data_IF_388333781654
#
_entry.id   IF_388333781654
#
_cell.length_a   1.000
_cell.length_b   1.000
_cell.length_c   1.000
_cell.angle_alpha   90.00
_cell.angle_beta   90.00
_cell.angle_gamma   90.00
#
_symmetry.space_group_name_H-M   'P 1'
#
loop_
_entity.id
_entity.type
_entity.pdbx_description
1 polymer ?
#
# COMPACT_ATOMS: atom_id res chain seq x y z
N UNK A 1 9.38 -1.07 -35.85
CA UNK A 1 8.71 0.09 -35.23
C UNK A 1 8.83 -0.47 -34.04
N UNK A 2 9.35 0.13 -33.38
CA UNK A 2 9.99 -0.54 -31.96
C UNK A 2 8.61 0.93 -30.77
N UNK A 3 8.24 0.50 -30.05
CA UNK A 3 7.68 1.21 -29.26
C UNK A 3 7.36 0.64 -27.64
N UNK A 4 8.73 0.79 -26.98
CA UNK A 4 8.63 0.32 -25.62
C UNK A 4 8.66 1.44 -24.78
N UNK A 5 7.69 1.76 -23.86
CA UNK A 5 7.35 2.59 -23.30
C UNK A 5 7.16 2.25 -21.96
N UNK A 6 8.19 2.18 -21.08
CA UNK A 6 8.33 1.80 -19.82
C UNK A 6 7.15 2.94 -18.91
N UNK A 7 6.17 2.74 -18.17
CA UNK A 7 5.61 3.87 -16.98
C UNK A 7 6.70 4.51 -16.74
N UNK A 8 7.17 5.33 -16.68
CA UNK A 8 8.11 6.58 -15.75
C UNK A 8 7.62 7.39 -14.32
N UNK A 9 7.90 6.81 -13.47
CA UNK A 9 7.42 7.42 -12.14
C UNK A 9 7.35 8.90 -12.32
N UNK A 10 6.96 9.91 -12.32
CA UNK A 10 6.90 11.25 -12.24
C UNK A 10 7.06 11.52 -10.89
N UNK A 11 8.07 11.59 -9.93
CA UNK A 11 8.35 12.50 -8.95
C UNK A 11 8.13 13.87 -9.01
N UNK A 12 7.06 14.32 -8.13
CA UNK A 12 6.90 15.65 -7.87
C UNK A 12 8.36 16.09 -7.48
N UNK A 13 9.19 16.82 -8.11
CA UNK A 13 10.36 18.00 -7.59
C UNK A 13 9.36 18.81 -6.72
N UNK A 14 9.40 19.10 -5.42
CA UNK A 14 9.53 20.32 -4.63
C UNK A 14 10.53 21.44 -4.96
N UNK A 15 9.84 22.31 -5.83
CA UNK A 15 10.86 23.51 -6.18
C UNK A 15 11.01 24.68 -5.11
N UNK A 16 12.18 24.57 -4.02
CA UNK A 16 12.08 25.33 -3.32
C UNK A 16 12.18 26.61 -3.81
N UNK A 17 11.48 27.61 -3.48
CA UNK A 17 11.99 29.17 -3.85
C UNK A 17 13.02 29.97 -2.99
N UNK A 18 13.72 30.89 -3.65
CA UNK A 18 14.87 31.37 -3.17
C UNK A 18 14.33 32.36 -1.98
N UNK A 19 14.97 32.79 -1.14
CA UNK A 19 14.53 34.30 -0.70
C UNK A 19 15.26 35.23 -0.48
N UNK A 20 14.82 36.29 -1.50
CA UNK A 20 14.66 37.72 -1.52
C UNK A 20 13.81 38.23 -1.51
N UNK A 21 13.64 39.23 -1.09
CA UNK A 21 13.36 41.05 -0.80
C UNK A 21 12.99 41.80 0.19
N UNK A 22 14.07 42.04 0.87
CA UNK A 22 14.20 43.22 1.66
C UNK A 22 13.70 44.89 0.93
N UNK A 23 12.45 45.12 1.35
CA UNK A 23 12.45 46.35 1.00
C UNK A 23 11.85 47.43 1.74
N UNK A 24 12.76 48.37 2.11
CA UNK A 24 12.19 49.06 3.24
C UNK A 24 10.62 50.16 3.18
N UNK A 25 10.27 49.86 3.76
CA UNK A 25 9.30 51.29 4.64
C UNK A 25 9.77 52.54 5.21
N UNK A 26 9.53 53.70 4.25
CA UNK A 26 9.61 54.41 4.90
C UNK A 26 9.35 55.59 6.36
N UNK A 27 10.52 55.66 7.29
CA UNK A 27 9.71 56.45 9.00
C UNK A 27 9.47 57.84 8.29
N UNK A 28 7.96 57.98 8.13
CA UNK A 28 7.97 59.57 9.05
C UNK A 28 6.41 59.40 9.23
N UNK A 29 6.47 60.62 10.47
CA UNK A 29 4.70 61.27 10.90
C UNK A 29 3.90 60.66 12.21
N UNK A 30 4.77 61.12 13.52
CA UNK A 30 3.84 60.81 14.47
C UNK A 30 2.70 62.06 14.48
N UNK A 31 1.40 61.87 14.41
CA UNK A 31 0.33 62.62 15.37
C UNK A 31 -0.12 61.94 16.46
N UNK A 32 0.27 63.17 17.79
CA UNK A 32 -0.31 62.27 19.07
C UNK A 32 -2.10 62.93 18.95
N UNK A 33 -2.74 61.80 19.23
CA UNK A 33 -4.42 61.92 19.92
C UNK A 33 -4.53 60.40 20.93
N UNK A 34 -4.82 61.72 21.99
CA UNK A 34 -5.03 60.89 22.82
C UNK A 34 -6.42 59.82 23.42
N UNK A 35 -6.43 58.77 22.74
CA UNK A 35 -7.27 57.81 23.13
C UNK A 35 -6.83 56.86 24.55
N UNK A 36 -7.64 56.89 25.31
CA UNK A 36 -7.97 55.94 26.09
C UNK A 36 -7.60 54.61 25.88
N UNK A 37 -6.73 53.67 26.23
CA UNK A 37 -6.22 52.55 25.89
C UNK A 37 -7.38 51.32 26.89
N UNK A 38 -8.85 50.98 26.14
CA UNK A 38 -9.72 50.54 26.49
C UNK A 38 -8.43 48.51 26.85
N UNK A 39 -8.79 48.49 28.25
CA UNK A 39 -8.47 47.17 28.63
C UNK A 39 -9.10 46.00 27.58
N UNK A 40 -7.96 45.28 27.23
CA UNK A 40 -8.57 43.94 25.95
C UNK A 40 -9.27 43.29 27.25
N UNK A 41 -10.55 42.88 26.67
CA UNK A 41 -12.00 42.51 26.84
C UNK A 41 -10.97 40.37 27.42
N UNK A 42 -11.18 40.06 28.91
CA UNK A 42 -10.45 38.63 28.75
C UNK A 42 -11.59 37.98 28.07
N UNK A 43 -10.45 37.61 26.66
CA UNK A 43 -10.93 35.93 25.85
C UNK A 43 -11.51 35.10 27.05
N UNK A 44 -12.98 34.79 26.49
CA UNK A 44 -13.87 34.35 27.44
C UNK A 44 -13.69 32.42 27.09
N UNK A 45 -13.42 32.00 28.00
CA UNK A 45 -13.02 30.00 27.99
C UNK A 45 -13.41 29.64 26.91
N UNK A 46 -12.52 28.77 26.09
CA UNK A 46 -12.73 28.00 24.99
C UNK A 46 -14.11 26.79 24.96
N UNK A 47 -14.71 26.44 26.48
CA UNK A 47 -15.68 26.47 26.10
C UNK A 47 -16.78 26.21 25.16
N UNK A 48 -16.98 27.54 24.70
CA UNK A 48 -18.35 27.78 23.76
C UNK A 48 -18.29 26.92 22.34
N UNK A 49 -17.02 26.89 22.43
CA UNK A 49 -16.91 26.08 20.53
C UNK A 49 -17.63 24.90 19.90
N UNK A 50 -17.45 24.10 21.01
CA UNK A 50 -17.96 22.86 20.75
C UNK A 50 -19.85 23.07 20.67
N UNK A 51 -20.26 24.09 20.75
CA UNK A 51 -21.29 24.29 20.62
C UNK A 51 -22.27 24.74 19.75
N UNK A 52 -21.34 25.02 18.41
CA UNK A 52 -20.95 25.65 17.25
C UNK A 52 -20.76 24.65 16.00
N UNK A 53 -20.68 23.45 16.43
CA UNK A 53 -20.18 22.34 15.63
C UNK A 53 -21.65 21.37 15.54
N UNK A 54 -22.06 21.47 13.99
CA UNK A 54 -23.11 20.90 13.49
C UNK A 54 -22.61 19.50 14.01
N UNK A 55 -23.86 18.33 13.60
CA UNK A 55 -23.70 16.40 14.01
C UNK A 55 -22.68 16.49 13.11
N UNK A 56 -22.08 16.50 12.04
CA UNK A 56 -21.04 16.24 11.02
C UNK A 56 -19.80 16.34 11.73
N UNK A 57 -19.65 17.63 11.94
CA UNK A 57 -18.21 18.36 12.64
C UNK A 57 -18.11 17.66 13.62
N UNK A 58 -18.88 17.53 14.61
CA UNK A 58 -18.91 16.42 15.84
C UNK A 58 -18.83 15.27 15.43
N UNK A 59 -19.24 14.39 14.84
CA UNK A 59 -18.70 13.49 14.51
C UNK A 59 -17.23 13.38 13.50
N UNK A 60 -16.73 13.90 12.71
CA UNK A 60 -15.76 13.83 12.51
C UNK A 60 -14.51 14.27 13.58
N UNK A 61 -14.59 15.42 14.62
CA UNK A 61 -13.87 16.07 15.55
C UNK A 61 -13.81 14.34 16.41
N UNK A 62 -15.06 14.12 17.34
CA UNK A 62 -14.80 13.15 18.18
C UNK A 62 -14.10 11.77 17.65
N UNK A 63 -14.23 11.23 16.31
CA UNK A 63 -13.66 10.49 15.79
C UNK A 63 -11.59 10.21 15.35
N UNK A 64 -11.38 11.46 15.37
CA UNK A 64 -9.97 11.91 15.33
C UNK A 64 -9.57 12.35 16.31
N UNK A 65 -9.93 12.89 17.29
CA UNK A 65 -9.78 12.75 18.88
C UNK A 65 -9.20 11.47 19.18
N UNK A 66 -10.10 10.64 19.33
CA UNK A 66 -9.77 9.52 19.53
C UNK A 66 -8.88 8.53 19.32
N UNK A 67 -8.77 9.05 17.89
CA UNK A 67 -7.38 7.75 16.46
C UNK A 67 -6.26 8.52 16.39
N UNK A 68 -6.27 9.97 16.44
CA UNK A 68 -5.26 10.44 15.88
C UNK A 68 -3.86 10.17 17.35
N UNK A 69 -4.08 10.03 18.58
CA UNK A 69 -3.03 9.63 19.18
C UNK A 69 -2.48 8.26 19.15
N UNK A 70 -3.20 7.34 18.59
CA UNK A 70 -2.13 6.10 18.21
C UNK A 70 -1.78 6.02 16.68
N UNK A 71 -2.03 7.13 15.51
CA UNK A 71 -1.15 7.37 14.45
C UNK A 71 -0.27 7.80 14.18
N UNK A 72 1.11 7.25 14.24
CA UNK A 72 2.11 7.61 13.62
C UNK A 72 2.90 7.45 12.88
N UNK A 73 3.73 8.52 12.76
CA UNK A 73 4.67 8.61 11.13
C UNK A 73 5.75 7.46 10.81
N UNK A 74 5.77 6.99 10.21
CA UNK A 74 7.11 5.89 9.76
C UNK A 74 7.97 6.45 8.42
N UNK A 75 9.28 6.78 8.98
CA UNK A 75 10.44 6.69 8.07
C UNK A 75 10.79 5.91 8.31
N UNK A 76 11.55 5.63 6.54
CA UNK A 76 12.27 4.58 6.07
C UNK A 76 13.14 4.77 5.25
N UNK A 77 14.93 3.68 5.86
CA UNK A 77 15.70 4.47 5.16
C UNK A 77 16.19 2.82 4.30
N UNK A 78 17.07 2.88 3.07
CA UNK A 78 16.97 2.07 2.04
C UNK A 78 18.55 2.07 1.47
N UNK A 79 19.32 1.21 1.60
CA UNK A 79 20.62 1.13 0.96
C UNK A 79 20.92 0.76 -0.09
N UNK A 80 20.59 1.88 -1.15
CA UNK A 80 20.99 0.79 -2.58
C UNK A 80 22.33 0.35 -3.12
N UNK A 81 22.48 -0.59 -2.94
CA UNK A 81 24.43 -0.89 -3.51
C UNK A 81 24.03 -0.52 -4.68
N UNK A 82 24.80 0.01 -5.14
CA UNK A 82 25.58 0.85 -6.49
C UNK A 82 25.84 -0.61 -7.48
N UNK A 83 24.93 -0.89 -8.00
CA UNK A 83 24.86 -1.85 -9.43
C UNK A 83 26.10 -1.34 -10.09
N UNK A 84 27.34 -2.05 -10.12
CA UNK A 84 28.72 -1.13 -11.00
C UNK A 84 28.15 -1.18 -12.34
N UNK A 85 28.05 0.00 -12.37
CA UNK A 85 27.69 -0.23 -14.55
C UNK A 85 29.37 -0.19 -15.07
N UNK A 86 29.27 -1.56 -15.00
CA UNK A 86 30.83 -2.13 -15.46
C UNK A 86 30.69 -2.46 -16.70
N UNK A 87 29.70 -3.12 -17.42
CA UNK A 87 29.91 -3.50 -18.46
C UNK A 87 29.27 -2.54 -19.66
N UNK A 88 29.05 -1.52 -19.66
CA UNK A 88 28.79 -0.27 -21.06
C UNK A 88 29.78 0.39 -21.24
N UNK A 89 30.91 0.42 -20.53
CA UNK A 89 31.88 1.36 -20.98
C UNK A 89 33.68 0.86 -21.25
N UNK A 90 33.34 -0.70 -22.13
CA UNK A 90 34.18 -1.30 -22.09
C UNK A 90 34.48 -1.37 -23.72
N UNK A 91 33.67 -0.35 -24.46
CA UNK A 91 33.55 0.01 -25.75
C UNK A 91 33.87 0.93 -26.37
N UNK A 92 34.72 2.16 -25.82
CA UNK A 92 35.19 3.31 -26.61
C UNK A 92 36.46 4.05 -25.93
N UNK A 93 37.41 3.47 -26.45
CA UNK A 93 38.59 4.29 -26.61
C UNK A 93 39.33 5.03 -25.80
N UNK A 94 40.04 4.96 -25.36
CA UNK A 94 41.43 5.74 -25.20
C UNK A 94 41.06 7.33 -25.65
N UNK A 95 41.04 8.54 -24.19
CA UNK A 95 42.22 9.31 -24.11
C UNK A 95 42.15 9.50 -22.98
N UNK A 96 43.43 10.46 -22.32
CA UNK A 96 43.92 10.87 -20.85
C UNK A 96 43.09 12.38 -20.60
N UNK A 97 42.99 11.47 -19.68
CA UNK A 97 43.13 13.40 -18.70
C UNK A 97 43.07 12.18 -17.20
N UNK A 98 44.51 13.32 -16.56
CA UNK A 98 44.56 12.90 -14.93
C UNK A 98 43.57 13.85 -14.27
N UNK A 99 42.81 13.23 -13.71
CA UNK A 99 41.94 13.91 -12.44
C UNK A 99 42.44 13.24 -10.99
N UNK A 100 42.82 13.57 -10.72
CA UNK A 100 43.47 12.91 -9.05
C UNK A 100 41.86 12.28 -8.46
N UNK A 101 40.93 11.21 -8.55
CA UNK A 101 39.99 10.62 -7.92
C UNK A 101 40.88 10.29 -6.29
N UNK A 102 40.27 10.87 -5.35
CA UNK A 102 40.27 10.80 -3.56
C UNK A 102 39.50 8.92 -3.67
N UNK A 103 40.28 8.12 -3.24
CA UNK A 103 39.29 6.61 -3.61
C UNK A 103 38.30 6.41 -2.18
N UNK A 104 37.66 7.63 -1.33
CA UNK A 104 37.38 7.13 -0.11
C UNK A 104 36.15 7.97 -0.49
N UNK A 105 35.77 8.00 -1.19
CA UNK A 105 34.25 7.83 -1.37
C UNK A 105 32.84 6.97 -2.07
N UNK A 106 33.41 5.97 -0.86
CA UNK A 106 32.03 5.06 -1.56
C UNK A 106 30.52 5.03 -0.35
N UNK A 107 30.16 6.15 -1.05
CA UNK A 107 29.33 6.68 -0.75
C UNK A 107 27.88 6.12 -0.95
N UNK A 108 27.58 4.90 -0.51
CA UNK A 108 26.14 4.20 -0.39
C UNK A 108 25.20 5.26 -0.25
N UNK A 109 24.12 5.57 -1.00
CA UNK A 109 23.14 6.71 -1.38
C UNK A 109 21.86 6.08 -0.44
N UNK A 110 22.07 6.32 0.96
CA UNK A 110 20.76 6.00 1.04
C UNK A 110 19.62 6.73 0.61
N UNK A 111 18.66 5.89 0.25
CA UNK A 111 17.39 6.65 -0.02
C UNK A 111 16.11 6.24 1.25
N UNK A 112 15.71 7.52 1.76
CA UNK A 112 14.47 8.09 2.42
C UNK A 112 13.25 7.70 1.79
N UNK A 113 12.52 7.24 2.52
CA UNK A 113 11.04 6.75 2.07
C UNK A 113 9.78 6.74 3.47
N UNK A 114 8.88 7.17 3.17
CA UNK A 114 7.81 7.02 4.57
C UNK A 114 6.48 6.65 4.30
N UNK A 115 5.45 7.04 5.65
CA UNK A 115 4.04 6.80 5.12
C UNK A 115 3.51 7.06 6.62
N UNK A 116 2.24 6.60 6.59
CA UNK A 116 1.80 6.73 8.17
C UNK A 116 1.34 5.02 8.42
N UNK A 117 1.12 4.79 9.87
CA UNK A 117 0.49 3.68 10.40
C UNK A 117 0.03 3.59 12.09
N UNK A 118 -0.73 2.90 12.25
CA UNK A 118 -1.44 3.11 13.43
C UNK A 118 -1.35 1.90 14.61
N UNK A 119 -1.09 2.77 15.58
CA UNK A 119 -0.72 1.73 16.72
C UNK A 119 -1.79 0.46 16.89
N UNK A 120 -2.16 -0.91 16.63
CA UNK A 120 -3.46 -1.53 17.13
C UNK A 120 -3.35 -2.11 18.32
N UNK A 121 -2.17 -2.52 18.55
CA UNK A 121 -2.14 -3.27 20.22
C UNK A 121 -1.35 -1.97 21.24
N UNK A 122 -1.41 -2.25 22.94
CA UNK A 122 -0.74 -1.61 23.54
C UNK A 122 0.57 -1.34 23.76
N UNK A 123 1.19 -2.98 23.46
CA UNK A 123 2.01 -3.35 23.54
C UNK A 123 3.25 -3.02 21.96
N UNK A 124 2.86 -1.90 21.26
CA UNK A 124 3.78 -1.62 20.56
C UNK A 124 3.70 -2.55 18.88
N UNK A 125 2.63 -3.03 18.56
CA UNK A 125 2.14 -3.49 17.40
C UNK A 125 1.64 -2.52 16.01
N UNK A 126 2.25 -2.05 15.50
CA UNK A 126 1.81 -1.04 14.27
C UNK A 126 1.46 -1.88 12.78
N UNK A 127 -0.03 -1.54 12.72
CA UNK A 127 -0.09 -1.77 11.59
C UNK A 127 0.36 -0.71 10.30
N UNK A 128 0.48 -0.92 9.09
CA UNK A 128 0.58 -0.03 7.85
C UNK A 128 0.96 -0.78 6.57
N UNK A 129 1.10 0.17 5.37
CA UNK A 129 1.34 -1.21 4.05
C UNK A 129 2.59 -1.57 3.93
N UNK A 130 2.40 -2.49 3.20
CA UNK A 130 4.20 -3.73 2.53
C UNK A 130 4.71 -2.45 1.92
N UNK A 131 4.24 -1.72 1.08
CA UNK A 131 5.05 -0.77 0.18
C UNK A 131 5.78 0.13 0.67
N UNK A 132 4.97 0.36 2.27
CA UNK A 132 5.93 1.40 3.13
C UNK A 132 7.21 1.16 3.50
N UNK A 133 7.01 -0.01 4.01
CA UNK A 133 8.57 -0.52 4.89
C UNK A 133 9.12 -2.02 4.05
N UNK A 134 8.41 -1.90 2.60
CA UNK A 134 9.28 -3.57 2.35
C UNK A 134 10.47 -2.86 1.63
N UNK A 135 11.63 -4.04 1.99
CA UNK A 135 12.97 -3.73 1.95
C UNK A 135 13.68 -2.66 2.95
N UNK A 136 12.68 -2.18 3.59
CA UNK A 136 13.75 -0.92 5.00
C UNK A 136 14.80 -1.61 5.55
N UNK A 137 16.00 -1.10 5.28
CA UNK A 137 16.96 -1.73 6.04
C UNK A 137 17.21 -1.07 7.61
N UNK A 138 16.61 -0.09 8.24
CA UNK A 138 16.12 0.93 9.00
C UNK A 138 14.36 1.25 8.95
N UNK A 139 13.88 1.12 10.13
CA UNK A 139 12.60 2.02 10.54
C UNK A 139 12.63 2.84 11.57
N UNK A 140 11.89 4.15 11.38
CA UNK A 140 11.70 4.85 12.60
C UNK A 140 10.22 5.28 12.69
N UNK A 141 9.91 5.20 13.90
CA UNK A 141 8.23 5.57 13.69
C UNK A 141 8.75 7.20 15.19
N UNK A 142 7.79 7.84 14.59
CA UNK A 142 7.59 8.89 15.48
C UNK A 142 6.07 8.97 15.65
N UNK A 143 5.90 8.72 17.11
CA UNK A 143 4.69 8.93 17.95
C UNK A 143 3.73 10.35 17.48
N UNK A 144 2.30 10.24 18.16
CA UNK A 144 1.37 11.48 18.32
C UNK A 144 2.23 12.64 19.21
N UNK A 145 2.99 12.08 20.36
CA UNK A 145 3.66 13.20 21.33
C UNK A 145 5.19 13.60 20.81
N UNK A 146 5.17 13.19 19.30
CA UNK A 146 6.72 13.85 18.78
C UNK A 146 7.67 12.66 19.64
N UNK A 147 7.59 11.56 20.32
CA UNK A 147 8.73 11.11 20.48
C UNK A 147 9.08 9.75 19.29
N UNK A 148 10.16 9.53 19.10
CA UNK A 148 10.74 9.20 18.05
C UNK A 148 11.48 7.72 18.68
N UNK A 149 10.82 6.17 17.88
CA UNK A 149 11.35 5.15 18.37
C UNK A 149 11.87 4.29 17.03
N UNK A 150 13.06 2.94 17.25
CA UNK A 150 13.09 2.60 16.28
C UNK A 150 12.13 1.43 16.26
N UNK A 151 11.91 0.91 15.31
CA UNK A 151 11.01 -0.32 14.56
C UNK A 151 11.65 -1.38 14.09
N UNK A 152 10.99 -2.71 13.99
CA UNK A 152 11.34 -4.13 13.23
C UNK A 152 10.38 -4.39 12.47
N UNK A 153 10.13 -4.65 11.74
CA UNK A 153 9.15 -5.70 10.79
C UNK A 153 9.38 -6.82 11.20
N UNK A 154 7.46 -7.26 11.74
CA UNK A 154 7.19 -8.52 12.20
C UNK A 154 7.20 -9.65 10.90
N UNK A 155 6.69 -8.85 9.90
CA UNK A 155 6.13 -9.31 8.78
C UNK A 155 5.52 -8.11 7.44
N UNK A 156 5.90 -8.99 6.40
CA UNK A 156 5.00 -7.90 5.03
C UNK A 156 4.59 -8.84 4.07
N UNK A 157 3.17 -8.44 3.72
CA UNK A 157 2.92 -9.07 2.11
C UNK A 157 2.44 -8.04 1.77
N UNK A 158 3.14 -8.02 0.32
CA UNK A 158 3.62 -7.34 -0.62
C UNK A 158 1.87 -7.62 -1.54
N UNK A 159 1.22 -8.63 -1.43
CA UNK A 159 0.36 -9.03 -2.45
C UNK A 159 -0.80 -8.72 -2.23
N UNK A 160 -1.19 -8.28 -0.48
CA UNK A 160 -2.09 -7.34 -0.05
C UNK A 160 -1.83 -5.57 0.74
N UNK A 161 -0.74 -5.79 0.23
CA UNK A 161 -0.04 -4.77 0.65
C UNK A 161 -0.29 -3.94 2.06
N UNK A 162 -0.56 -5.46 2.89
CA UNK A 162 -0.50 -5.05 4.27
C UNK A 162 0.99 -5.46 4.76
N UNK A 163 1.06 -4.53 5.87
CA UNK A 163 2.34 -4.74 6.94
C UNK A 163 2.37 -4.62 8.50
N UNK A 164 3.23 -5.43 9.36
CA UNK A 164 3.01 -5.24 11.12
C UNK A 164 4.41 -5.07 11.17
N UNK A 165 4.61 -4.19 11.91
CA UNK A 165 5.90 -3.66 12.33
C UNK A 165 5.99 -3.33 13.82
N UNK A 166 6.38 -3.36 14.75
CA UNK A 166 6.37 -3.47 16.40
C UNK A 166 8.08 -2.02 16.63
N UNK A 167 7.44 -1.51 17.66
CA UNK A 167 8.38 -0.98 18.41
C UNK A 167 8.15 -1.27 19.74
N UNK A 168 9.49 -0.77 20.67
CA UNK A 168 9.63 -1.19 22.02
C UNK A 168 8.71 -0.24 22.73
N UNK A 169 8.02 -0.35 23.26
CA UNK A 169 6.92 0.60 24.08
C UNK A 169 6.03 -0.39 25.06
N UNK A 170 5.80 0.28 26.08
CA UNK A 170 4.21 -0.04 26.70
C UNK A 170 3.06 0.97 26.99
N UNK A 171 1.90 0.39 27.41
CA UNK A 171 0.82 1.69 27.76
C UNK A 171 0.60 2.59 26.18
N UNK A 172 1.12 2.19 25.09
CA UNK A 172 0.85 3.17 23.86
C UNK A 172 -0.55 3.58 23.99
N UNK A 173 -1.37 4.11 23.68
CA UNK A 173 -2.82 4.88 22.72
C UNK A 173 -2.84 3.25 21.31
N UNK A 174 -4.09 2.81 21.51
CA UNK A 174 -4.05 1.26 20.72
C UNK A 174 -5.41 1.74 19.82
N UNK A 175 -5.98 1.73 18.79
CA UNK A 175 -6.95 2.01 17.82
C UNK A 175 -7.84 1.20 18.18
N UNK A 176 -9.35 1.19 17.85
CA UNK A 176 -10.44 -0.60 17.80
C UNK A 176 -10.58 -0.38 16.42
N UNK A 177 -10.31 -2.03 16.23
CA UNK A 177 -10.66 -2.41 14.78
C UNK A 177 -11.92 -2.73 14.92
N UNK A 178 -12.52 -2.29 13.60
CA UNK A 178 -13.95 -2.60 13.17
C UNK A 178 -14.14 -3.64 12.40
N UNK A 179 -15.28 -3.49 11.79
CA UNK A 179 -15.61 -4.97 10.71
C UNK A 179 -15.93 -4.06 9.00
N UNK A 180 -15.66 -4.20 8.82
CA UNK A 180 -14.94 -4.17 7.16
C UNK A 180 -16.85 -4.84 6.38
N UNK A 181 -17.34 -5.67 6.52
CA UNK A 181 -18.54 -6.45 5.93
C UNK A 181 -19.60 -5.63 6.40
N UNK A 182 -19.46 -5.21 7.92
CA UNK A 182 -20.73 -4.51 7.75
C UNK A 182 -20.90 -3.38 6.77
N UNK A 183 -20.04 -2.64 6.54
CA UNK A 183 -20.33 -1.23 5.87
C UNK A 183 -20.93 -0.82 4.86
N UNK A 184 -21.77 0.15 4.42
CA UNK A 184 -22.34 0.21 3.34
C UNK A 184 -22.28 1.55 2.83
N UNK A 185 -22.04 1.64 1.98
CA UNK A 185 -22.02 2.76 0.75
C UNK A 185 -23.07 3.89 0.77
N UNK A 186 -21.94 5.20 1.26
CA UNK A 186 -22.50 6.74 1.39
C UNK A 186 -22.35 6.84 3.44
N UNK A 187 -22.12 5.98 3.86
CA UNK A 187 -21.47 5.80 5.55
C UNK A 187 -20.16 6.57 5.45
N UNK A 188 -19.93 7.59 6.11
CA UNK A 188 -18.68 8.44 6.77
C UNK A 188 -17.32 7.94 6.67
N UNK A 189 -16.43 7.63 6.30
CA UNK A 189 -15.06 7.58 5.95
C UNK A 189 -14.23 8.42 6.32
N UNK A 190 -13.05 8.65 7.29
CA UNK A 190 -12.39 9.59 7.81
C UNK A 190 -11.18 8.81 7.82
N UNK A 191 -10.18 9.41 7.02
CA UNK A 191 -9.03 9.13 6.44
C UNK A 191 -7.73 9.65 7.22
N UNK A 192 -6.87 9.21 8.19
CA UNK A 192 -6.32 9.56 9.18
C UNK A 192 -4.53 9.43 8.98
N UNK A 193 -4.13 10.52 8.99
CA UNK A 193 -2.72 10.04 8.40
C UNK A 193 -1.40 11.00 9.09
N UNK A 194 -0.12 10.84 9.21
CA UNK A 194 1.06 11.71 10.07
C UNK A 194 1.80 11.60 8.85
N UNK A 195 1.92 12.21 7.81
CA UNK A 195 3.10 12.11 7.01
C UNK A 195 4.15 13.06 7.51
N UNK A 196 4.31 13.96 8.37
CA UNK A 196 5.39 14.41 9.01
C UNK A 196 6.30 14.62 10.12
N UNK A 197 4.90 13.38 11.22
CA UNK A 197 5.28 13.40 12.57
C UNK A 197 4.90 14.43 13.47
N UNK A 198 4.37 15.75 13.07
CA UNK A 198 3.81 16.59 13.81
C UNK A 198 2.92 16.96 13.96
N UNK A 199 1.52 16.85 13.07
CA UNK A 199 0.26 17.11 12.90
C UNK A 199 -0.32 15.95 11.88
N UNK A 200 -1.80 15.00 12.43
CA UNK A 200 -2.29 14.61 11.77
C UNK A 200 -3.08 14.97 10.74
N UNK A 201 -3.18 14.49 9.29
CA UNK A 201 -3.62 15.06 8.39
C UNK A 201 -5.23 13.96 8.11
N UNK A 202 -6.48 15.08 7.95
CA UNK A 202 -7.68 13.90 8.36
C UNK A 202 -8.02 14.71 6.95
N UNK A 203 -8.67 13.90 6.59
CA UNK A 203 -10.27 14.11 5.26
C UNK A 203 -10.91 13.00 5.41
N UNK A 204 -12.26 13.51 5.13
CA UNK A 204 -12.97 13.05 5.40
C UNK A 204 -14.14 12.98 4.23
N UNK A 205 -15.08 11.99 4.21
CA UNK A 205 -15.77 11.93 3.01
C UNK A 205 -16.68 10.52 3.28
N UNK A 206 -16.99 9.89 1.89
CA UNK A 206 -17.85 8.87 2.58
C UNK A 206 -17.39 7.78 1.99
N UNK A 207 -17.85 5.94 1.95
CA UNK A 207 -17.69 5.22 1.73
C UNK A 207 -18.04 5.59 -0.19
N UNK A 208 -17.59 5.12 -0.56
CA UNK A 208 -18.56 5.33 -2.20
C UNK A 208 -18.58 3.93 -3.19
N UNK A 209 -17.93 2.84 -2.57
CA UNK A 209 -18.32 1.57 -3.02
C UNK A 209 -17.56 0.70 -1.86
N UNK A 210 -17.84 -0.46 -2.48
CA UNK A 210 -17.51 -2.05 -1.64
C UNK A 210 -17.47 -3.32 -2.72
N UNK A 211 -16.53 -4.04 -2.38
CA UNK A 211 -16.07 -4.86 -3.04
C UNK A 211 -15.62 -5.19 -4.51
N UNK A 212 -14.80 -3.78 -4.83
CA UNK A 212 -13.69 -3.44 -5.66
C UNK A 212 -11.94 -4.37 -5.50
N UNK A 213 -11.74 -4.45 -6.64
CA UNK A 213 -10.32 -5.01 -6.45
C UNK A 213 -9.38 -3.98 -6.77
N UNK A 214 -7.64 -3.94 -5.93
CA UNK A 214 -7.03 -2.75 -6.44
C UNK A 214 -5.64 -3.97 -6.85
N UNK A 215 -5.47 -3.95 -8.03
CA UNK A 215 -3.79 -3.94 -8.07
C UNK A 215 -2.49 -3.74 -7.41
N UNK A 216 -2.26 -4.78 -6.48
CA UNK A 216 -0.89 -4.64 -5.93
C UNK A 216 0.51 -4.29 -6.48
N UNK A 217 1.54 -3.95 -5.73
CA UNK A 217 2.94 -3.85 -6.46
C UNK A 217 3.62 -5.14 -7.15
N UNK A 218 3.05 -6.22 -6.08
CA UNK A 218 3.65 -7.53 -6.87
C UNK A 218 3.01 -8.29 -7.90
N UNK A 219 1.68 -7.37 -8.55
CA UNK A 219 0.76 -7.66 -9.63
C UNK A 219 -0.54 -8.39 -9.05
N UNK A 220 -0.73 -9.10 -7.67
CA UNK A 220 -1.95 -10.02 -7.62
C UNK A 220 -2.90 -8.85 -7.31
N UNK A 221 -4.15 -9.47 -7.33
CA UNK A 221 -5.17 -8.47 -6.71
C UNK A 221 -5.45 -8.83 -5.43
N UNK A 222 -5.24 -7.18 -4.73
CA UNK A 222 -5.86 -7.28 -3.41
C UNK A 222 -7.91 -7.18 -4.40
N UNK A 223 -8.56 -8.42 -3.25
CA UNK A 223 -9.78 -7.66 -2.99
C UNK A 223 -10.32 -7.82 -2.31
N UNK A 224 -11.65 -7.33 -1.85
CA UNK A 224 -12.43 -6.33 -1.07
C UNK A 224 -12.36 -4.87 -0.52
N UNK A 225 -11.69 -4.19 -1.36
CA UNK A 225 -11.07 -2.84 -1.12
C UNK A 225 -12.54 -2.05 -0.72
N UNK A 226 -12.11 -1.14 -0.12
CA UNK A 226 -12.95 0.02 0.47
C UNK A 226 -12.93 1.37 -0.49
N UNK A 227 -13.47 1.53 -1.42
CA UNK A 227 -13.09 3.03 -2.59
C UNK A 227 -14.22 4.02 -1.58
N UNK A 228 -13.62 5.40 -1.43
CA UNK A 228 -14.08 6.00 -1.05
C UNK A 228 -13.35 7.80 -1.39
N UNK A 229 -14.33 8.65 -1.27
CA UNK A 229 -13.84 9.85 -1.63
C UNK A 229 -12.96 11.07 -0.56
N UNK A 230 -12.80 10.24 0.45
CA UNK A 230 -12.08 10.92 1.27
C UNK A 230 -10.45 11.17 0.87
N UNK A 231 -10.26 12.09 0.36
CA UNK A 231 -8.96 12.66 -0.38
C UNK A 231 -7.81 11.78 0.47
N UNK A 232 -7.10 10.97 -0.43
CA UNK A 232 -5.93 10.25 0.15
C UNK A 232 -4.34 11.27 -0.28
N UNK A 233 -3.84 11.49 0.34
CA UNK A 233 -2.70 12.48 -0.13
C UNK A 233 -1.21 11.67 -0.40
N UNK A 234 -0.42 11.99 -0.60
CA UNK A 234 0.59 11.27 -0.16
C UNK A 234 1.17 11.40 1.15
N UNK A 235 1.69 10.59 1.72
CA UNK A 235 1.84 10.01 3.49
C UNK A 235 0.63 9.94 4.43
N UNK A 236 -0.68 9.38 3.33
CA UNK A 236 -1.46 9.08 4.08
C UNK A 236 -1.51 7.17 4.12
N UNK A 237 -0.81 6.89 2.91
CA UNK A 237 -0.80 5.63 2.88
C UNK A 237 -0.09 4.44 4.11
N UNK A 238 -1.10 3.51 4.73
CA UNK A 238 -0.99 2.65 6.02
C UNK A 238 -1.15 3.11 7.17
N UNK A 239 -2.05 4.84 6.76
CA UNK A 239 -2.82 5.19 7.88
C UNK A 239 -4.30 4.49 8.23
N UNK A 240 -5.01 4.29 9.23
CA UNK A 240 -6.04 4.36 9.31
C UNK A 240 -7.25 5.05 8.41
N UNK A 241 -8.42 3.86 7.94
CA UNK A 241 -9.29 4.63 7.34
C UNK A 241 -10.60 4.75 8.22
N UNK A 242 -11.45 5.24 9.31
CA UNK A 242 -12.61 5.39 10.33
C UNK A 242 -13.87 5.63 9.89
N UNK A 243 -14.53 4.85 10.74
CA UNK A 243 -15.87 5.07 10.68
C UNK A 243 -16.16 6.32 11.34
N UNK A 244 -17.74 6.96 11.72
CA UNK A 244 -17.83 8.18 12.71
C UNK A 244 -17.95 7.74 14.38
N UNK A 245 -17.98 6.78 14.61
CA UNK A 245 -17.26 6.02 15.69
C UNK A 245 -16.20 6.13 16.08
N UNK A 246 -15.01 6.40 15.41
CA UNK A 246 -13.43 6.38 15.54
C UNK A 246 -13.39 4.80 15.35
N UNK A 247 -13.56 3.86 14.85
CA UNK A 247 -13.51 2.21 14.73
C UNK A 247 -12.90 2.32 13.30
N UNK A 248 -11.87 1.90 13.10
CA UNK A 248 -10.86 1.93 12.07
C UNK A 248 -11.58 0.15 10.98
N UNK A 249 -11.99 0.80 9.76
CA UNK A 249 -12.84 0.20 9.03
C UNK A 249 -11.54 -0.32 7.59
N UNK A 250 -10.47 0.34 7.51
CA UNK A 250 -9.67 0.10 6.68
C UNK A 250 -8.34 0.53 6.68
N UNK A 251 -7.42 0.11 5.97
CA UNK A 251 -5.95 0.79 5.43
C UNK A 251 -6.45 1.77 4.12
N UNK A 252 -5.24 3.23 3.98
CA UNK A 252 -5.27 3.75 3.39
C UNK A 252 -4.23 3.18 2.51
N UNK A 253 -4.25 3.37 1.46
CA UNK A 253 -3.21 2.47 0.52
C UNK A 253 -3.09 3.76 -0.99
N UNK A 254 -3.72 3.50 -1.77
CA UNK A 254 -3.52 4.32 -3.05
C UNK A 254 -4.87 5.09 -3.32
N UNK A 255 -4.35 5.82 -4.27
CA UNK A 255 -4.81 7.09 -5.45
C UNK A 255 -5.42 7.18 -6.74
N UNK A 256 -6.42 6.40 -7.72
CA UNK A 256 -6.06 6.60 -8.63
C UNK A 256 -5.79 8.18 -9.22
N UNK A 257 -4.32 8.50 -9.78
CA UNK A 257 -3.95 9.40 -10.80
C UNK A 257 -4.63 9.17 -12.14
N UNK A 258 -5.42 9.88 -12.63
CA UNK A 258 -5.34 11.20 -12.32
C UNK A 258 -7.15 11.30 -12.23
N UNK A 259 -7.84 10.71 -11.38
CA UNK A 259 -8.86 10.71 -11.67
C UNK A 259 -8.91 11.22 -10.15
N UNK A 260 -9.62 12.52 -9.82
CA UNK A 260 -9.72 12.93 -8.48
C UNK A 260 -11.25 12.24 -7.49
N UNK A 261 -10.92 12.20 -6.09
CA UNK A 261 -12.14 11.76 -5.32
C UNK A 261 -12.24 9.89 -5.79
N UNK A 262 -11.62 9.25 -6.42
CA UNK A 262 -11.21 7.91 -6.20
C UNK A 262 -10.14 7.18 -5.45
N UNK A 263 -9.94 7.15 -4.10
CA UNK A 263 -9.07 6.39 -3.05
C UNK A 263 -9.54 5.01 -2.38
N UNK A 264 -8.93 4.64 -2.40
CA UNK A 264 -8.61 3.31 -1.89
C UNK A 264 -8.35 2.74 -0.93
N UNK A 265 -8.83 1.84 0.13
CA UNK A 265 -8.68 1.62 1.02
C UNK A 265 -8.61 0.39 1.49
N UNK A 266 -7.82 -0.67 1.88
CA UNK A 266 -7.90 -2.00 2.33
C UNK A 266 -8.63 -2.69 3.36
N UNK A 267 -9.75 -3.42 3.15
CA UNK A 267 -10.65 -3.38 4.30
C UNK A 267 -9.78 -4.44 5.62
N UNK A 268 -10.45 -3.51 6.81
CA UNK A 268 -9.69 -3.90 8.08
C UNK A 268 -9.76 -5.71 7.83
N UNK A 269 -10.87 -6.36 8.02
CA UNK A 269 -10.73 -7.60 7.85
C UNK A 269 -9.85 -8.42 7.34
N UNK A 270 -9.66 -8.04 5.97
CA UNK A 270 -8.57 -8.34 5.69
C UNK A 270 -6.90 -8.56 6.15
N UNK A 271 -6.78 -6.75 6.22
CA UNK A 271 -5.91 -6.55 7.42
C UNK A 271 -5.44 -7.57 8.58
N UNK A 272 -7.25 -7.51 9.61
CA UNK A 272 -6.77 -8.57 10.46
C UNK A 272 -6.14 -10.10 10.06
N UNK A 273 -6.65 -10.22 9.31
CA UNK A 273 -6.17 -11.98 8.70
C UNK A 273 -4.93 -11.74 8.62
N UNK A 274 -4.72 -10.78 7.83
CA UNK A 274 -3.03 -11.05 6.93
C UNK A 274 -2.05 -10.69 8.34
N UNK A 275 -2.26 -9.38 9.44
CA UNK A 275 -1.51 -9.39 10.82
C UNK A 275 -1.57 -10.64 11.48
N UNK A 276 -2.22 -11.33 11.67
CA UNK A 276 -2.37 -12.87 12.44
C UNK A 276 -1.81 -13.60 11.72
N UNK A 277 -1.50 -13.94 10.80
CA UNK A 277 -0.68 -14.71 9.67
C UNK A 277 0.58 -14.42 9.94
N UNK A 278 0.93 -12.96 9.47
CA UNK A 278 2.29 -12.47 9.83
C UNK A 278 2.66 -11.99 11.44
N UNK A 279 1.79 -12.43 12.25
CA UNK A 279 2.67 -12.76 14.01
C UNK A 279 2.91 -13.95 13.99
N UNK A 280 2.53 -14.83 13.36
CA UNK A 280 2.39 -16.43 13.98
C UNK A 280 3.33 -16.69 12.82
N UNK A 281 3.68 -16.40 11.88
CA UNK A 281 4.44 -17.37 10.70
C UNK A 281 5.31 -16.49 9.80
N UNK A 282 5.63 -15.32 10.49
CA UNK A 282 6.21 -14.17 9.99
C UNK A 282 5.89 -13.67 8.57
N UNK A 283 4.86 -14.12 7.75
CA UNK A 283 4.84 -14.68 6.27
C UNK A 283 3.32 -14.60 6.35
N UNK A 284 3.21 -14.60 4.50
CA UNK A 284 2.14 -14.93 3.99
C UNK A 284 2.21 -16.39 3.34
N UNK A 285 2.30 -17.46 3.84
CA UNK A 285 2.20 -18.82 2.88
C UNK A 285 1.35 -18.81 1.58
N UNK A 286 1.93 -18.66 0.09
CA UNK A 286 0.93 -19.04 -1.15
C UNK A 286 1.26 -20.55 -1.55
N UNK A 287 0.99 -20.49 -2.53
CA UNK A 287 1.35 -21.51 -3.59
C UNK A 287 1.48 -21.01 -4.53
N UNK A 288 2.79 -22.27 -5.36
CA UNK A 288 2.77 -21.91 -6.70
C UNK A 288 3.18 -22.72 -7.67
N UNK A 289 3.07 -22.48 -9.62
CA UNK A 289 3.11 -23.48 -9.69
C UNK A 289 4.18 -23.64 -10.45
N UNK A 290 4.94 -22.00 -11.27
CA UNK A 290 5.94 -21.75 -11.27
C UNK A 290 5.16 -21.85 -12.93
N UNK A 291 4.85 -21.14 -13.77
CA UNK A 291 4.50 -20.27 -14.87
C UNK A 291 4.17 -19.06 -14.86
N UNK A 292 4.49 -18.39 -15.98
CA UNK A 292 4.18 -16.94 -16.45
C UNK A 292 3.11 -17.24 -17.30
N UNK A 293 2.19 -16.64 -17.07
CA UNK A 293 0.67 -16.62 -17.66
C UNK A 293 -0.17 -15.38 -17.72
N UNK A 294 -1.34 -15.32 -18.97
CA UNK A 294 -2.01 -14.43 -19.01
C UNK A 294 -3.44 -14.40 -19.17
N UNK A 295 -4.34 -14.00 -18.68
CA UNK A 295 -5.71 -14.20 -18.99
C UNK A 295 -6.29 -14.13 -21.00
N UNK A 296 -6.79 -14.67 -21.26
CA UNK A 296 -7.07 -15.00 -22.40
C UNK A 296 -8.58 -15.43 -22.77
N UNK A 297 -8.97 -15.21 -24.05
CA UNK A 297 -10.41 -15.85 -24.62
C UNK A 297 -10.64 -17.20 -25.21
N UNK A 298 -11.18 -17.83 -24.99
CA UNK A 298 -11.15 -19.37 -25.29
C UNK A 298 -11.56 -19.20 -26.39
N UNK A 299 -11.57 -20.11 -27.24
CA UNK A 299 -11.88 -20.19 -29.26
C UNK A 299 -13.66 -20.82 -28.50
N UNK A 300 -14.94 -20.12 -28.69
CA UNK A 300 -16.25 -20.25 -28.71
C UNK A 300 -16.78 -21.34 -29.00
N UNK A 301 -15.63 -22.59 -30.40
CA UNK A 301 -15.74 -23.69 -30.32
C UNK A 301 -15.49 -24.81 -29.01
N UNK A 302 -13.97 -24.30 -28.36
CA UNK A 302 -14.32 -24.80 -27.77
C UNK A 302 -15.13 -25.09 -26.16
N UNK A 303 -15.26 -23.98 -25.56
CA UNK A 303 -16.00 -23.53 -24.87
C UNK A 303 -17.68 -24.27 -24.80
N UNK A 304 -17.97 -24.50 -26.15
CA UNK A 304 -19.39 -25.03 -26.43
C UNK A 304 -19.38 -26.89 -26.55
N UNK A 305 -17.84 -26.85 -26.78
CA UNK A 305 -17.69 -28.59 -27.39
C UNK A 305 -17.77 -29.03 -25.59
N UNK A 306 -16.88 -28.03 -24.82
CA UNK A 306 -16.39 -28.82 -23.50
C UNK A 306 -17.78 -28.24 -22.65
N UNK A 307 -18.90 -27.81 -22.90
CA UNK A 307 -19.58 -26.79 -22.11
C UNK A 307 -18.82 -26.22 -20.71
N UNK A 308 -17.92 -25.50 -21.38
CA UNK A 308 -16.79 -24.88 -19.98
C UNK A 308 -17.99 -23.48 -19.19
N UNK A 309 -18.06 -23.39 -18.22
CA UNK A 309 -18.54 -22.39 -17.13
C UNK A 309 -18.00 -20.85 -18.13
N UNK A 310 -16.92 -21.07 -18.27
CA UNK A 310 -16.37 -19.14 -18.05
C UNK A 310 -15.67 -19.47 -19.90
N UNK A 311 -15.99 -18.19 -21.03
CA UNK A 311 -15.58 -17.89 -21.82
C UNK A 311 -14.32 -17.73 -22.10
N UNK A 312 -13.14 -17.06 -20.94
CA UNK A 312 -11.89 -16.85 -21.03
C UNK A 312 -11.04 -17.81 -20.05
N UNK A 313 -9.70 -17.82 -20.18
CA UNK A 313 -8.92 -18.58 -18.97
C UNK A 313 -7.36 -18.44 -19.35
N UNK A 314 -6.58 -19.46 -18.48
CA UNK A 314 -5.77 -18.44 -18.21
C UNK A 314 -4.39 -19.49 -19.43
N UNK A 315 -3.82 -18.91 -20.44
CA UNK A 315 -2.47 -18.92 -21.00
C UNK A 315 -1.18 -18.91 -20.75
N UNK A 316 -0.99 -20.12 -20.64
CA UNK A 316 0.49 -20.69 -20.04
C UNK A 316 1.20 -19.66 -21.42
N UNK A 317 2.63 -18.72 -20.89
CA UNK A 317 3.53 -18.38 -21.62
C UNK A 317 4.48 -18.53 -21.83
N UNK A 318 4.72 -18.94 -20.27
CA UNK A 318 6.14 -19.75 -20.30
C UNK A 318 6.24 -20.81 -18.45
N UNK A 319 6.79 -22.16 -19.16
CA UNK A 319 6.83 -23.19 -17.82
C UNK A 319 8.30 -22.80 -16.62
N UNK A 320 8.91 -22.77 -15.80
CA UNK A 320 9.86 -22.54 -15.07
C UNK A 320 10.00 -23.96 -15.02
N UNK A 321 11.62 -23.99 -15.61
CA UNK A 321 12.45 -25.26 -15.18
C UNK A 321 12.24 -25.79 -13.60
N UNK A 322 12.09 -26.99 -13.80
CA UNK A 322 11.94 -27.97 -12.13
C UNK A 322 11.10 -27.55 -11.71
N UNK A 323 10.24 -26.87 -12.02
CA UNK A 323 8.88 -26.29 -11.21
C UNK A 323 7.88 -27.50 -11.27
N UNK A 324 6.53 -27.28 -10.76
CA UNK A 324 5.72 -28.36 -9.99
C UNK A 324 4.80 -28.39 -11.73
N UNK A 325 4.46 -27.13 -12.53
CA UNK A 325 4.20 -26.94 -13.69
C UNK A 325 5.10 -27.98 -14.74
N UNK A 326 6.42 -27.87 -14.47
CA UNK A 326 7.28 -28.67 -15.91
C UNK A 326 7.12 -30.18 -15.22
N UNK A 327 6.97 -30.61 -14.35
CA UNK A 327 6.91 -32.04 -13.51
C UNK A 327 5.76 -32.74 -14.20
N UNK A 328 4.59 -31.65 -14.19
CA UNK A 328 3.40 -31.89 -14.63
C UNK A 328 3.22 -32.07 -16.06
N UNK A 329 3.96 -31.62 -16.88
CA UNK A 329 3.99 -31.84 -18.56
C UNK A 329 3.20 -30.75 -19.09
N UNK A 330 2.62 -29.44 -17.91
CA UNK A 330 2.54 -28.40 -18.73
C UNK A 330 3.34 -27.79 -19.71
N UNK A 331 2.47 -27.06 -20.50
CA UNK A 331 3.65 -26.38 -22.46
C UNK A 331 2.81 -24.58 -22.14
N UNK A 332 3.63 -24.92 -22.81
CA UNK A 332 3.65 -23.06 -23.31
C UNK A 332 2.41 -23.33 -24.48
N UNK A 333 1.07 -22.36 -25.01
CA UNK A 333 0.06 -21.96 -25.41
C UNK A 333 -1.02 -23.00 -24.49
N UNK A 334 -0.70 -24.20 -23.48
CA UNK A 334 -2.05 -24.70 -22.59
C UNK A 334 -2.59 -23.81 -22.44
N UNK A 335 -4.26 -23.73 -21.86
CA UNK A 335 -4.76 -22.90 -21.81
C UNK A 335 -5.67 -23.29 -20.73
N UNK A 336 -5.25 -23.14 -19.20
CA UNK A 336 -5.80 -23.80 -17.55
C UNK A 336 -7.44 -22.77 -17.51
N UNK A 337 -8.04 -24.14 -17.31
CA UNK A 337 -9.62 -23.73 -17.58
C UNK A 337 -10.09 -24.16 -15.99
N UNK A 338 -9.68 -25.05 -15.31
CA UNK A 338 -10.34 -25.37 -13.77
C UNK A 338 -8.60 -25.44 -12.98
N UNK A 339 -8.73 -24.78 -11.46
CA UNK A 339 -8.06 -26.08 -10.53
C UNK A 339 -8.68 -26.79 -9.88
N UNK A 340 -8.38 -28.13 -9.74
CA UNK A 340 -9.57 -29.47 -8.86
C UNK A 340 -10.70 -29.21 -9.67
N UNK A 341 -12.26 -28.74 -8.87
CA UNK A 341 -13.23 -28.74 -9.62
C UNK A 341 -13.81 -26.79 -9.40
N UNK A 342 -12.61 -26.06 -9.12
CA UNK A 342 -13.30 -24.68 -9.56
C UNK A 342 -12.64 -24.07 -10.79
N UNK A 343 -13.41 -23.62 -11.35
CA UNK A 343 -13.57 -22.91 -12.35
C UNK A 343 -12.26 -21.86 -12.63
N UNK A 344 -11.71 -21.44 -13.51
CA UNK A 344 -10.59 -20.34 -13.45
C UNK A 344 -10.67 -19.87 -14.91
N UNK A 345 -11.32 -18.21 -14.78
CA UNK A 345 -11.26 -17.46 -15.62
C UNK A 345 -10.18 -16.55 -16.02
N UNK A 346 -9.28 -16.67 -14.82
CA UNK A 346 -8.38 -15.50 -15.20
C UNK A 346 -7.39 -15.91 -14.35
N UNK A 347 -6.12 -14.90 -14.37
CA UNK A 347 -4.65 -15.40 -13.47
C UNK A 347 -5.38 -15.08 -12.17
N UNK A 348 -6.44 -13.93 -12.00
CA UNK A 348 -6.51 -13.43 -10.24
C UNK A 348 -7.01 -15.02 -9.67
N UNK A 349 -8.08 -15.33 -10.36
CA UNK A 349 -8.78 -16.72 -10.05
C UNK A 349 -7.64 -17.90 -10.09
N UNK A 350 -6.60 -18.40 -10.43
CA UNK A 350 -5.92 -18.90 -10.25
C UNK A 350 -4.82 -18.75 -9.14
N UNK A 351 -4.52 -17.26 -9.15
CA UNK A 351 -4.12 -17.21 -7.81
C UNK A 351 -4.87 -17.12 -6.37
N UNK A 352 -6.30 -17.07 -6.42
CA UNK A 352 -7.03 -17.15 -5.57
C UNK A 352 -7.04 -18.52 -4.79
N UNK A 353 -6.91 -19.25 -5.71
CA UNK A 353 -7.12 -20.79 -5.74
C UNK A 353 -5.87 -21.13 -5.15
N UNK A 354 -4.43 -21.04 -5.74
CA UNK A 354 -3.03 -20.76 -4.99
C UNK A 354 -2.88 -20.66 -3.48
N UNK A 355 -3.71 -21.38 -2.87
CA UNK A 355 -3.18 -21.01 -0.97
C UNK A 355 -2.16 -21.56 -0.56
N UNK A 356 -2.53 -21.35 0.74
CA UNK A 356 -0.92 -22.39 1.36
C UNK A 356 -1.78 -23.49 1.43
N UNK A 357 -2.77 -24.03 1.78
CA UNK A 357 -3.09 -25.38 1.84
C UNK A 357 -3.17 -26.18 0.38
N UNK A 358 -3.19 -25.80 -0.75
CA UNK A 358 -2.40 -26.47 -1.89
C UNK A 358 -0.98 -26.61 -1.81
N UNK A 359 -0.28 -26.11 -0.80
CA UNK A 359 1.47 -26.41 -0.47
C UNK A 359 1.44 -27.67 -0.43
N UNK A 360 2.05 -28.70 -1.63
CA UNK A 360 2.21 -30.13 -1.27
C UNK A 360 1.32 -30.95 -1.85
N UNK A 361 -0.01 -30.43 -1.83
CA UNK A 361 -1.12 -31.07 -1.74
C UNK A 361 -1.31 -31.46 -3.30
N UNK A 362 -1.63 -32.68 -3.33
CA UNK A 362 -2.29 -32.86 -4.96
C UNK A 362 -3.65 -32.79 -5.51
N UNK A 363 -3.36 -31.61 -6.52
CA UNK A 363 -4.17 -31.18 -7.14
C UNK A 363 -4.12 -31.32 -8.24
N UNK A 364 -5.31 -31.28 -9.41
CA UNK A 364 -5.45 -31.67 -10.88
C UNK A 364 -6.00 -30.07 -11.39
N UNK A 365 -5.16 -30.01 -12.43
CA UNK A 365 -5.03 -28.90 -13.72
C UNK A 365 -5.69 -29.24 -14.61
N UNK A 366 -6.66 -28.79 -15.03
CA UNK A 366 -7.58 -29.00 -16.27
C UNK A 366 -7.18 -28.11 -17.04
N UNK A 367 -6.29 -28.51 -18.26
CA UNK A 367 -6.10 -27.25 -19.26
C UNK A 367 -6.78 -28.00 -20.85
N UNK A 368 -7.04 -26.87 -22.11
CA UNK A 368 -7.09 -26.56 -22.88
C UNK A 368 -5.71 -26.52 -23.73
N UNK A 369 -5.41 -27.79 -25.11
CA UNK A 369 -4.31 -28.03 -25.48
C UNK A 369 -4.64 -28.36 -26.72
N UNK A 370 -4.49 -27.21 -27.37
CA UNK A 370 -4.81 -27.40 -29.11
C UNK A 370 -6.47 -27.38 -28.77
N UNK A 371 -7.14 -28.49 -28.96
CA UNK A 371 -8.46 -28.70 -29.08
C UNK A 371 -8.77 -29.83 -28.13
N UNK A 372 -8.23 -30.54 -27.39
CA UNK A 372 -8.31 -31.51 -26.36
C UNK A 372 -8.04 -30.99 -25.01
N UNK A 373 -9.32 -31.26 -24.25
CA UNK A 373 -9.13 -31.18 -22.77
C UNK A 373 -8.41 -32.31 -21.37
N UNK A 374 -7.27 -31.75 -21.09
CA UNK A 374 -6.19 -32.96 -20.51
C UNK A 374 -6.58 -33.05 -18.70
N UNK A 375 -6.00 -33.37 -17.91
CA UNK A 375 -6.02 -33.52 -16.53
C UNK A 375 -5.15 -33.83 -16.02
N UNK A 376 -4.37 -31.98 -15.84
CA UNK A 376 -2.69 -32.80 -15.12
C UNK A 376 -2.46 -33.14 -13.70
N UNK A 377 -2.23 -33.80 -13.30
CA UNK A 377 -1.91 -33.87 -12.09
C UNK A 377 -0.87 -32.92 -11.48
N UNK A 378 -0.70 -32.34 -10.63
CA UNK A 378 0.26 -31.34 -10.45
C UNK A 378 0.59 -31.32 -8.72
N UNK A 379 1.39 -30.91 -7.87
CA UNK A 379 1.29 -30.67 -6.85
C UNK A 379 2.27 -29.44 -6.29
N UNK A 380 1.26 -28.30 -6.24
CA UNK A 380 2.06 -26.92 -6.10
C UNK A 380 3.04 -27.10 -4.88
N UNK A 381 3.86 -26.03 -4.77
CA UNK A 381 4.81 -25.67 -4.19
C UNK A 381 4.68 -24.07 -3.30
N UNK A 382 5.54 -24.13 -2.44
CA UNK A 382 5.35 -23.02 -1.76
C UNK A 382 6.29 -21.28 -2.54
N UNK A 383 5.38 -20.94 -2.88
CA UNK A 383 6.40 -19.80 -3.64
C UNK A 383 7.26 -18.79 -3.15
N UNK A 384 8.06 -18.68 -3.52
CA UNK A 384 9.34 -17.73 -3.36
C UNK A 384 9.04 -16.58 -3.35
#
# INVERSE_FOLDING_TARGET
MDSNVSPGYVAAEFLSTPDTLAEGYPSDGQPSDGRQRENPHPIAPVAADSALHDAYSRAVVSAVEKVSPSVVNIEVYQVEARQRASDAQKARGRRNSKSSSNPDSDATRERRGGGSGFIFTPDGLILTNSHVVHNANRIEVTLSDGSRAPAHTIGDDPATDIAVIRIDAASLPSVHLGDSQQLRPGQMAIAIGNPYGFQSTVTAGVISALGRSLRSYSGRLIEDVIQTDAALNPGNSGGPLVDSRGQVIGVNTATILPAQGICFAIGINTAKFVATRLLRDGKIRRSSIGVSAQTAPIHRRVVRFYNLPKETGVVVVGVEPGSPASAANLREGDVIVALDQNPVAGVDDLHRLLTDAQVGARSILTVVRHTEMLRLQIFPVEAQ
#
